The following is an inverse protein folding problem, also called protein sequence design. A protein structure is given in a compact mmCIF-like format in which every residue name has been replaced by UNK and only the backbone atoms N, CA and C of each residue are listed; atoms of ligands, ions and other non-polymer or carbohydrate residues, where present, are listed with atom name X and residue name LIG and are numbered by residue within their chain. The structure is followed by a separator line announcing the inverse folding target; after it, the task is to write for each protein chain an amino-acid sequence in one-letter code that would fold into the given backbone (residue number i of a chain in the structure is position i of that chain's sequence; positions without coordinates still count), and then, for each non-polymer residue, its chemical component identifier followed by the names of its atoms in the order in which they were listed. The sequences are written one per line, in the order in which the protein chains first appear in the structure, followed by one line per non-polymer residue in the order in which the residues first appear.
data_IF_945059566201
#
_entry.id   IF_945059566201
#
_cell.length_a   1.000
_cell.length_b   1.000
_cell.length_c   1.000
_cell.angle_alpha   90.00
_cell.angle_beta   90.00
_cell.angle_gamma   90.00
#
_symmetry.space_group_name_H-M   'P 1'
#
loop_
_entity.id
_entity.type
_entity.pdbx_description
1 polymer ?
#
# COMPACT_ATOMS: atom_id res chain seq x y z
N UNK A 1 -54.14 -5.51 73.02
CA UNK A 1 -53.61 -4.33 71.96
C UNK A 1 -52.94 -4.68 71.03
N UNK A 2 -53.06 -5.46 69.86
CA UNK A 2 -52.39 -5.67 68.61
C UNK A 2 -52.63 -4.33 67.77
N UNK A 3 -51.53 -4.03 67.29
CA UNK A 3 -51.35 -3.48 65.86
C UNK A 3 -50.56 -4.26 64.87
N UNK A 4 -51.40 -3.95 63.68
CA UNK A 4 -50.93 -4.96 62.80
C UNK A 4 -49.97 -4.90 61.36
N UNK A 5 -49.04 -5.35 61.30
CA UNK A 5 -47.86 -5.03 60.59
C UNK A 5 -48.57 -4.68 59.20
N UNK A 6 -47.54 -3.35 58.96
CA UNK A 6 -48.29 -2.80 57.37
C UNK A 6 -47.08 -3.28 56.24
N UNK A 7 -47.42 -4.25 55.27
CA UNK A 7 -46.64 -4.53 54.41
C UNK A 7 -46.41 -3.09 53.05
N UNK A 8 -44.83 -2.44 53.45
CA UNK A 8 -45.17 -1.59 52.28
C UNK A 8 -44.33 -2.53 51.22
N UNK A 9 -44.88 -3.04 50.26
CA UNK A 9 -44.06 -4.18 49.03
C UNK A 9 -44.25 -2.37 48.03
N UNK A 10 -42.43 -1.97 47.92
CA UNK A 10 -42.18 -1.02 46.97
C UNK A 10 -42.55 -1.91 45.59
N UNK A 11 -43.77 -1.20 45.03
CA UNK A 11 -43.36 -1.76 43.69
C UNK A 11 -42.82 -1.18 42.69
N UNK A 12 -41.64 -2.11 42.22
CA UNK A 12 -40.90 -2.08 41.22
C UNK A 12 -41.79 -1.61 39.94
N UNK A 13 -41.91 -1.19 39.22
CA UNK A 13 -42.60 -0.49 38.27
C UNK A 13 -41.39 -1.06 37.11
N UNK A 14 -42.12 -1.65 36.20
CA UNK A 14 -41.59 -2.77 35.46
C UNK A 14 -41.69 -1.38 34.32
N UNK A 15 -40.06 -1.05 33.51
CA UNK A 15 -39.94 -0.32 32.85
C UNK A 15 -40.94 -1.13 31.52
N UNK A 16 -42.09 -0.01 30.94
CA UNK A 16 -42.46 -0.28 29.31
C UNK A 16 -41.57 -1.35 28.53
N UNK A 17 -41.98 -2.62 28.00
CA UNK A 17 -41.19 -2.89 27.04
C UNK A 17 -40.62 -2.61 26.34
N UNK A 18 -38.72 -1.99 26.28
CA UNK A 18 -38.59 -1.57 24.78
C UNK A 18 -39.40 -2.02 23.35
N UNK A 19 -39.26 -0.94 22.67
CA UNK A 19 -40.10 -1.23 20.95
C UNK A 19 -39.16 -2.51 20.35
N UNK A 20 -38.10 -2.80 20.27
CA UNK A 20 -37.05 -3.64 19.88
C UNK A 20 -37.30 -4.93 20.63
N UNK A 21 -38.60 -5.21 21.58
CA UNK A 21 -38.95 -6.76 22.55
C UNK A 21 -40.22 -6.72 21.82
N UNK A 22 -40.93 -5.51 21.28
CA UNK A 22 -42.46 -5.89 20.74
C UNK A 22 -41.98 -6.34 19.21
N UNK A 23 -40.69 -5.69 18.64
CA UNK A 23 -40.61 -5.79 17.22
C UNK A 23 -39.89 -7.37 17.25
N UNK A 24 -38.76 -7.65 17.96
CA UNK A 24 -38.72 -9.01 18.09
C UNK A 24 -39.83 -10.12 18.21
N UNK A 25 -40.63 -10.09 18.62
CA UNK A 25 -41.86 -10.75 19.50
C UNK A 25 -43.04 -11.03 17.64
N UNK A 26 -42.83 -9.75 17.03
CA UNK A 26 -43.66 -9.60 15.86
C UNK A 26 -42.81 -10.01 14.39
N UNK A 27 -41.80 -9.85 14.49
CA UNK A 27 -41.03 -10.53 13.30
C UNK A 27 -41.06 -11.74 12.88
N UNK A 28 -41.23 -12.45 11.81
CA UNK A 28 -40.62 -13.58 11.50
C UNK A 28 -38.58 -14.12 11.40
N UNK A 29 -39.06 -15.59 11.83
CA UNK A 29 -37.66 -16.09 12.09
C UNK A 29 -36.82 -15.64 10.47
N UNK A 30 -37.60 -15.50 9.41
CA UNK A 30 -37.11 -14.94 7.71
C UNK A 30 -36.87 -13.78 8.19
N UNK A 31 -37.37 -12.84 8.46
CA UNK A 31 -37.00 -11.30 8.58
C UNK A 31 -35.80 -10.97 9.82
N UNK A 32 -35.60 -11.75 10.88
CA UNK A 32 -34.32 -12.11 11.28
C UNK A 32 -33.45 -12.35 10.29
N UNK A 33 -33.64 -13.28 9.65
CA UNK A 33 -32.53 -13.93 8.97
C UNK A 33 -32.10 -12.72 7.69
N UNK A 34 -33.03 -12.10 7.05
CA UNK A 34 -32.80 -11.49 6.54
C UNK A 34 -32.11 -10.01 6.79
N UNK A 35 -32.37 -9.30 7.87
CA UNK A 35 -31.61 -8.59 8.50
C UNK A 35 -30.42 -8.84 8.92
N UNK A 36 -30.02 -10.04 9.42
CA UNK A 36 -28.80 -10.33 9.46
C UNK A 36 -27.62 -10.24 8.45
N UNK A 37 -28.26 -11.03 7.32
CA UNK A 37 -27.87 -11.28 5.89
C UNK A 37 -27.63 -9.89 5.23
N UNK A 38 -28.59 -9.05 5.36
CA UNK A 38 -28.37 -7.30 4.97
C UNK A 38 -27.31 -6.88 5.79
N UNK A 39 -27.53 -7.06 7.17
CA UNK A 39 -25.62 -6.60 8.04
C UNK A 39 -24.85 -6.75 7.77
N UNK A 40 -24.53 -8.26 7.40
CA UNK A 40 -23.07 -8.56 7.08
C UNK A 40 -22.91 -8.59 6.09
N UNK A 41 -23.76 -8.35 4.67
CA UNK A 41 -23.72 -7.79 3.27
C UNK A 41 -23.52 -6.33 3.29
N UNK A 42 -23.78 -5.41 4.43
CA UNK A 42 -23.03 -3.92 4.83
C UNK A 42 -21.77 -4.01 5.15
N UNK A 43 -21.34 -4.85 6.08
CA UNK A 43 -20.04 -4.84 6.79
C UNK A 43 -19.10 -5.03 5.80
N UNK A 44 -19.85 -6.07 4.95
CA UNK A 44 -18.20 -6.42 3.85
C UNK A 44 -18.27 -5.36 3.04
N UNK A 45 -19.48 -4.90 2.32
CA UNK A 45 -19.35 -3.55 1.76
C UNK A 45 -18.16 -2.57 2.61
N UNK A 46 -18.48 -2.17 3.64
CA UNK A 46 -18.14 -1.32 4.24
C UNK A 46 -16.50 -1.51 4.20
N UNK A 47 -15.82 -2.77 4.84
CA UNK A 47 -14.26 -3.46 4.72
C UNK A 47 -13.85 -3.13 3.62
N UNK A 48 -14.64 -3.12 2.19
CA UNK A 48 -14.28 -3.45 0.79
C UNK A 48 -14.05 -1.93 0.96
N UNK A 49 -14.91 -1.15 1.10
CA UNK A 49 -14.90 0.61 0.81
C UNK A 49 -13.55 1.51 1.80
N UNK A 50 -13.66 0.60 2.86
CA UNK A 50 -12.09 1.00 3.87
C UNK A 50 -10.80 0.61 3.14
N UNK A 51 -10.77 -0.48 2.64
CA UNK A 51 -9.40 -1.42 2.04
C UNK A 51 -8.95 -0.25 0.78
N UNK A 52 -10.24 0.31 -0.04
CA UNK A 52 -10.39 0.82 -1.01
C UNK A 52 -9.77 2.25 -0.54
N UNK A 53 -9.92 2.67 0.19
CA UNK A 53 -9.88 4.28 0.98
C UNK A 53 -8.41 3.98 1.21
N UNK A 54 -7.72 3.00 1.97
CA UNK A 54 -6.48 3.02 2.33
C UNK A 54 -5.95 2.44 1.44
N UNK A 55 -6.02 1.78 0.65
CA UNK A 55 -5.30 1.21 -0.80
C UNK A 55 -5.12 3.00 -1.66
N UNK A 56 -6.01 3.54 -1.69
CA UNK A 56 -6.14 5.02 -2.68
C UNK A 56 -5.32 5.94 -2.08
N UNK A 57 -5.30 5.77 -0.86
CA UNK A 57 -4.15 6.89 0.67
C UNK A 57 -3.05 6.55 0.16
N UNK A 58 -2.53 5.19 0.72
CA UNK A 58 -1.69 4.86 0.28
C UNK A 58 -0.69 4.94 -1.04
N UNK A 59 -1.87 4.67 -2.07
CA UNK A 59 -0.81 4.94 -3.37
C UNK A 59 -0.95 6.49 -4.16
N UNK A 60 -1.61 7.57 -3.51
CA UNK A 60 -1.41 8.52 -3.35
C UNK A 60 -0.17 9.24 -2.43
N UNK A 61 0.31 8.55 -1.41
CA UNK A 61 1.27 8.93 -0.69
C UNK A 61 2.38 8.53 -1.50
N UNK A 62 2.18 7.04 -1.78
CA UNK A 62 4.12 6.63 -2.71
C UNK A 62 3.88 7.20 -3.93
N UNK A 63 2.58 7.53 -4.53
CA UNK A 63 3.02 8.34 -5.67
C UNK A 63 3.82 10.27 -5.58
N UNK A 64 3.15 10.57 -4.27
CA UNK A 64 3.58 11.92 -3.90
C UNK A 64 5.31 11.23 -3.91
N UNK A 65 5.64 10.61 -2.85
CA UNK A 65 7.07 10.43 -2.94
C UNK A 65 7.96 9.95 -3.97
N UNK A 66 7.25 8.98 -4.86
CA UNK A 66 7.79 8.77 -5.90
C UNK A 66 7.94 10.30 -6.83
N UNK A 67 6.60 11.03 -7.17
CA UNK A 67 7.08 12.22 -7.51
C UNK A 67 8.18 12.99 -7.01
N UNK A 68 8.41 13.37 -5.99
CA UNK A 68 9.57 13.88 -5.37
C UNK A 68 11.00 13.50 -5.60
N UNK A 69 11.23 12.01 -5.59
CA UNK A 69 12.15 11.57 -5.97
C UNK A 69 12.31 11.75 -7.23
N UNK A 70 11.39 11.42 -8.29
CA UNK A 70 11.46 12.11 -9.96
C UNK A 70 12.53 13.36 -9.73
N UNK A 71 11.26 14.35 -9.16
CA UNK A 71 11.81 15.59 -9.63
C UNK A 71 13.21 16.05 -8.45
N UNK A 72 13.52 15.60 -7.39
CA UNK A 72 15.04 15.45 -6.52
C UNK A 72 16.18 14.90 -8.13
N UNK A 73 15.54 13.63 -8.91
CA UNK A 73 16.69 13.19 -9.49
C UNK A 73 16.99 14.12 -11.18
N UNK A 74 15.77 14.89 -11.43
CA UNK A 74 15.92 15.92 -12.49
C UNK A 74 16.94 17.17 -11.72
N UNK A 75 16.32 17.74 -10.82
CA UNK A 75 17.01 18.55 -10.24
C UNK A 75 18.49 18.39 -9.83
N UNK A 76 18.68 17.27 -9.09
CA UNK A 76 20.07 16.76 -9.06
C UNK A 76 21.15 16.81 -10.24
N UNK A 77 20.31 16.48 -11.62
CA UNK A 77 20.90 16.28 -12.36
C UNK A 77 21.36 17.73 -13.38
N UNK A 78 20.25 18.85 -12.81
CA UNK A 78 20.89 19.60 -13.25
C UNK A 78 21.79 20.99 -12.70
N UNK A 79 21.78 20.40 -11.42
CA UNK A 79 23.00 20.42 -10.82
C UNK A 79 24.29 20.09 -10.54
N UNK A 80 24.06 18.98 -10.78
CA UNK A 80 25.25 18.54 -11.61
C UNK A 80 25.96 18.80 -13.22
N UNK A 81 25.01 18.79 -14.07
CA UNK A 81 25.40 19.87 -15.04
C UNK A 81 26.15 21.44 -14.46
N UNK A 82 25.51 21.82 -13.85
CA UNK A 82 26.29 23.36 -13.75
C UNK A 82 27.31 23.31 -13.01
N UNK A 83 27.88 22.20 -11.95
CA UNK A 83 28.70 22.33 -10.95
C UNK A 83 29.62 21.93 -12.31
N UNK A 84 29.73 20.78 -13.28
CA UNK A 84 30.20 20.51 -14.28
C UNK A 84 30.93 21.68 -15.16
N UNK A 85 30.16 22.57 -15.30
CA UNK A 85 30.59 23.65 -16.25
C UNK A 85 31.36 24.84 -15.52
N UNK A 86 30.89 24.69 -14.16
CA UNK A 86 31.64 25.71 -13.40
C UNK A 86 33.28 25.36 -12.85
N UNK A 87 33.24 23.89 -12.98
CA UNK A 87 34.31 23.17 -13.00
C UNK A 87 35.61 23.35 -13.75
N UNK A 88 34.86 23.09 -15.63
CA UNK A 88 35.64 23.74 -16.41
C UNK A 88 36.06 24.69 -16.97
N UNK A 89 35.15 25.73 -16.42
CA UNK A 89 35.41 27.16 -16.42
C UNK A 89 36.54 27.03 -15.60
N UNK A 90 36.26 27.11 -13.94
CA UNK A 90 36.79 27.23 -12.84
C UNK A 90 38.45 26.96 -13.26
N UNK A 91 38.53 25.45 -13.77
CA UNK A 91 39.91 25.23 -14.37
C UNK A 91 40.66 25.78 -15.72
N UNK A 92 39.80 26.33 -16.95
CA UNK A 92 39.60 27.14 -17.95
C UNK A 92 40.54 28.35 -17.64
N UNK A 93 40.05 28.83 -16.47
CA UNK A 93 41.30 30.30 -15.87
C UNK A 93 42.70 30.03 -15.48
N UNK A 94 42.92 29.05 -15.44
CA UNK A 94 44.48 28.77 -15.44
C UNK A 94 45.53 27.50 -16.57
N UNK A 95 44.29 27.04 -17.20
CA UNK A 95 45.07 26.29 -18.47
C UNK A 95 43.80 26.13 -19.58
N UNK A 96 44.02 25.66 -20.69
CA UNK A 96 42.90 25.32 -21.76
C UNK A 96 42.57 24.71 -21.84
N UNK A 97 41.05 24.92 -22.39
CA UNK A 97 39.84 25.05 -22.38
C UNK A 97 39.61 23.40 -22.40
N UNK A 98 40.27 22.50 -23.08
CA UNK A 98 40.36 21.45 -23.93
C UNK A 98 40.83 20.41 -22.67
N UNK A 99 41.90 20.84 -22.41
CA UNK A 99 42.46 20.22 -21.13
C UNK A 99 41.26 19.64 -19.49
N UNK A 100 41.11 21.60 -19.68
CA UNK A 100 39.76 21.51 -18.40
C UNK A 100 38.80 20.49 -18.20
N UNK A 101 38.33 20.59 -19.99
CA UNK A 101 37.14 19.56 -20.08
C UNK A 101 37.58 18.19 -20.12
N UNK A 102 38.85 17.60 -20.40
CA UNK A 102 39.19 16.09 -20.86
C UNK A 102 39.20 15.87 -18.47
N UNK A 103 39.73 16.48 -17.95
CA UNK A 103 39.56 16.42 -16.30
C UNK A 103 38.52 16.37 -15.85
N UNK A 104 37.26 17.03 -16.45
CA UNK A 104 35.65 17.01 -15.84
C UNK A 104 35.60 15.62 -16.54
N UNK A 105 35.72 14.98 -18.09
CA UNK A 105 35.24 13.75 -18.44
C UNK A 105 35.75 13.02 -17.06
N UNK A 106 37.31 13.15 -16.76
CA UNK A 106 37.80 12.28 -16.30
C UNK A 106 37.28 12.10 -14.82
N UNK A 107 36.59 12.80 -14.29
CA UNK A 107 35.86 12.94 -13.07
C UNK A 107 34.78 11.66 -13.11
N UNK A 108 34.15 12.44 -14.46
CA UNK A 108 32.52 11.91 -14.84
C UNK A 108 32.78 9.90 -15.11
N UNK A 109 33.71 9.90 -15.64
CA UNK A 109 34.35 8.45 -16.22
C UNK A 109 34.55 7.96 -14.84
N UNK A 110 35.38 8.26 -13.68
CA UNK A 110 35.56 7.45 -12.21
C UNK A 110 34.16 7.01 -11.64
N UNK A 111 33.56 8.33 -11.56
CA UNK A 111 32.07 8.36 -10.74
C UNK A 111 31.04 7.41 -11.51
N UNK A 112 30.78 7.52 -12.84
CA UNK A 112 30.11 6.21 -13.73
C UNK A 112 30.79 4.97 -13.41
N UNK A 113 32.05 4.65 -13.21
CA UNK A 113 32.61 3.15 -13.25
C UNK A 113 32.31 2.83 -11.71
N UNK A 114 32.46 3.64 -10.79
CA UNK A 114 32.09 3.41 -9.29
C UNK A 114 30.54 3.41 -9.26
N UNK A 115 29.21 4.36 -9.84
CA UNK A 115 28.05 3.98 -10.01
C UNK A 115 27.89 2.86 -10.43
N UNK A 116 28.41 1.99 -11.52
CA UNK A 116 28.28 1.10 -12.73
C UNK A 116 28.16 -0.65 -11.66
N UNK A 117 29.54 -0.77 -10.83
CA UNK A 117 29.83 -1.42 -9.77
C UNK A 117 29.29 -1.89 -8.50
N UNK A 118 28.89 -0.58 -8.14
CA UNK A 118 27.86 -0.75 -7.20
C UNK A 118 26.14 -1.15 -7.62
N UNK A 119 25.82 -0.67 -8.88
CA UNK A 119 24.74 -1.20 -9.09
C UNK A 119 24.70 -2.19 -9.99
N UNK A 120 25.50 -2.84 -10.65
CA UNK A 120 26.23 -4.44 -10.66
C UNK A 120 25.72 -5.19 -9.09
N UNK A 121 26.29 -4.83 -8.28
CA UNK A 121 26.24 -5.70 -6.89
C UNK A 121 25.06 -5.61 -6.48
N UNK A 122 24.27 -4.75 -6.55
CA UNK A 122 22.61 -4.44 -6.19
C UNK A 122 22.43 -5.46 -6.67
N UNK A 123 22.11 -5.45 -8.22
CA UNK A 123 21.43 -6.47 -8.96
C UNK A 123 21.78 -7.89 -8.41
N UNK A 124 22.93 -8.38 -8.32
CA UNK A 124 23.73 -9.20 -8.15
C UNK A 124 22.89 -10.11 -6.31
N UNK A 125 22.84 -8.73 -5.28
CA UNK A 125 22.04 -9.52 -4.41
C UNK A 125 20.47 -9.67 -4.39
N UNK A 126 20.00 -9.14 -5.21
CA UNK A 126 18.68 -9.09 -5.79
C UNK A 126 18.44 -10.90 -6.40
N UNK A 127 18.81 -11.54 -5.50
CA UNK A 127 18.30 -13.57 -5.55
C UNK A 127 17.37 -13.14 -5.78
N UNK A 128 16.43 -13.39 -7.03
CA UNK A 128 15.11 -13.09 -6.97
C UNK A 128 14.15 -13.22 -8.12
N UNK A 129 14.73 -13.37 -9.54
CA UNK A 129 13.69 -13.37 -10.85
C UNK A 129 14.29 -14.40 -11.66
N UNK A 130 15.68 -15.28 -11.70
CA UNK A 130 15.80 -16.07 -12.82
C UNK A 130 14.68 -17.16 -12.72
N UNK A 131 13.95 -17.78 -11.80
CA UNK A 131 13.68 -19.03 -11.42
C UNK A 131 11.96 -19.12 -11.58
N UNK A 132 11.44 -18.24 -11.69
CA UNK A 132 10.01 -17.80 -12.19
C UNK A 132 9.86 -18.11 -13.49
N UNK A 133 10.62 -17.46 -14.33
CA UNK A 133 10.75 -17.63 -15.81
C UNK A 133 10.69 -19.19 -16.21
N UNK A 134 11.75 -19.92 -14.95
CA UNK A 134 11.67 -21.51 -15.57
C UNK A 134 10.47 -21.99 -14.96
N UNK A 135 9.92 -22.31 -13.81
CA UNK A 135 8.76 -22.52 -13.01
C UNK A 135 7.71 -22.66 -13.83
N UNK A 136 7.40 -21.47 -14.65
CA UNK A 136 6.25 -21.39 -15.89
C UNK A 136 6.28 -22.07 -16.94
N UNK A 137 7.56 -22.34 -17.32
CA UNK A 137 7.75 -23.42 -18.58
C UNK A 137 7.56 -25.15 -17.89
N UNK A 138 7.67 -24.94 -17.00
CA UNK A 138 7.46 -26.49 -16.00
C UNK A 138 6.22 -26.69 -15.65
N UNK A 139 4.81 -26.18 -16.22
CA UNK A 139 3.84 -26.38 -15.70
C UNK A 139 3.43 -27.84 -17.09
N UNK A 140 3.24 -28.66 -16.73
CA UNK A 140 3.13 -29.57 -17.95
C UNK A 140 1.40 -29.64 -18.39
N UNK A 141 1.34 -29.91 -19.39
CA UNK A 141 -0.23 -29.96 -20.53
C UNK A 141 -0.66 -30.92 -19.85
N UNK A 142 -0.43 -31.57 -18.17
CA UNK A 142 -1.46 -32.50 -18.10
C UNK A 142 -2.91 -31.77 -16.89
N UNK A 143 -2.33 -30.52 -16.55
CA UNK A 143 -3.24 -29.51 -16.14
C UNK A 143 -4.24 -28.84 -17.29
N UNK A 144 -5.16 -30.34 -17.64
CA UNK A 144 -6.30 -30.37 -18.29
C UNK A 144 -7.43 -30.66 -17.66
N UNK A 145 -7.84 -29.79 -17.00
CA UNK A 145 -9.45 -30.50 -15.90
C UNK A 145 -10.34 -30.97 -16.66
N UNK A 146 -10.19 -32.75 -16.68
CA UNK A 146 -11.28 -33.10 -17.07
C UNK A 146 -12.15 -33.05 -18.24
N UNK A 147 -11.60 -33.42 -19.52
CA UNK A 147 -12.11 -34.44 -20.67
C UNK A 147 -12.53 -36.15 -20.24
N UNK A 148 -12.67 -36.25 -19.58
CA UNK A 148 -13.55 -37.73 -18.82
C UNK A 148 -14.01 -37.10 -18.40
N UNK A 149 -15.94 -37.93 -18.37
CA UNK A 149 -16.34 -38.97 -19.34
C UNK A 149 -17.66 -38.80 -19.55
N UNK A 150 -18.15 -39.47 -20.59
CA UNK A 150 -19.17 -39.45 -21.09
C UNK A 150 -19.86 -40.79 -20.32
#
# INVERSE_FOLDING_TARGET
MSQPYTGGAHQASVPPPSEAHERADSQSIGELMGDLTANFSKLMRQEVALAKAEATESAKQAGKGAGMFAGAAVGGHFVLLFLSLGLMWGLAAVMPTGWAAVIVAVVWGIIAAVLALLGKKEMQQVKGLPNTAETVKEIPPTLKPGEHTR
#
